data_IF_000174834207
#
_entry.id   IF_000174834207
#
_cell.length_a   1.000
_cell.length_b   1.000
_cell.length_c   1.000
_cell.angle_alpha   90.00
_cell.angle_beta   90.00
_cell.angle_gamma   90.00
#
_symmetry.space_group_name_H-M   'P 1'
#
loop_
_entity.id
_entity.type
_entity.pdbx_description
1 polymer ?
#
# COMPACT_ATOMS: atom_id res chain seq x y z
N UNK A 1 -30.55 -5.75 0.09
CA UNK A 1 -30.34 -6.93 -0.57
C UNK A 1 -29.19 -7.18 0.08
N UNK A 2 -28.81 -7.90 1.47
CA UNK A 2 -27.23 -8.20 1.94
C UNK A 2 -26.42 -8.86 1.04
N UNK A 3 -25.38 -7.57 1.16
CA UNK A 3 -24.26 -8.31 -0.14
C UNK A 3 -22.66 -8.19 1.27
N UNK A 4 -22.86 -9.78 1.69
CA UNK A 4 -21.87 -9.75 2.58
C UNK A 4 -20.80 -9.82 1.91
N UNK A 5 -20.00 -8.83 1.44
CA UNK A 5 -18.48 -8.79 0.94
C UNK A 5 -17.90 -10.33 1.43
N UNK A 6 -17.74 -11.36 0.36
CA UNK A 6 -17.03 -12.65 1.11
C UNK A 6 -16.09 -12.31 1.44
N UNK A 7 -15.04 -12.87 2.68
CA UNK A 7 -13.75 -12.58 3.35
C UNK A 7 -12.86 -13.53 2.36
N UNK A 8 -12.40 -13.26 1.46
CA UNK A 8 -11.51 -14.47 0.51
C UNK A 8 -10.72 -14.90 1.48
N UNK A 9 -10.38 -16.08 1.03
CA UNK A 9 -8.89 -16.63 1.82
C UNK A 9 -8.21 -16.43 0.96
N UNK A 10 -7.83 -15.75 -0.24
CA UNK A 10 -6.50 -15.34 -1.20
C UNK A 10 -6.82 -14.55 -1.90
N UNK A 11 -5.51 -13.81 -1.57
CA UNK A 11 -5.41 -12.56 -2.87
C UNK A 11 -4.12 -12.75 -3.61
N UNK A 12 -3.76 -13.65 -3.99
CA UNK A 12 -2.75 -13.75 -4.63
C UNK A 12 -1.91 -12.81 -5.91
N UNK A 13 -3.54 -12.38 -6.36
CA UNK A 13 -2.78 -10.96 -7.98
C UNK A 13 -2.48 -9.93 -7.09
N UNK A 14 -2.82 -9.66 -5.63
CA UNK A 14 -2.51 -8.25 -5.31
C UNK A 14 -1.38 -8.80 -4.64
N UNK A 15 -1.66 -9.12 -3.23
CA UNK A 15 -0.61 -9.51 -2.20
C UNK A 15 0.26 -10.77 -2.73
N UNK A 16 0.24 -11.52 -3.63
CA UNK A 16 1.97 -12.14 -4.25
C UNK A 16 1.61 -13.42 -3.29
N UNK A 17 2.83 -13.27 -2.97
CA UNK A 17 2.67 -14.74 -2.26
C UNK A 17 2.42 -15.21 -0.37
N UNK A 18 2.31 -13.98 -0.24
CA UNK A 18 2.41 -13.06 1.34
C UNK A 18 1.47 -14.23 2.19
N UNK A 19 0.50 -14.46 1.65
CA UNK A 19 -0.40 -15.66 2.76
C UNK A 19 0.44 -16.85 2.65
N UNK A 20 1.09 -17.65 1.76
CA UNK A 20 2.18 -18.72 1.69
C UNK A 20 3.43 -18.17 3.04
N UNK A 21 3.58 -17.57 2.94
CA UNK A 21 4.82 -16.70 4.16
C UNK A 21 3.90 -16.86 5.61
N UNK A 22 2.63 -16.13 5.50
CA UNK A 22 1.92 -15.75 6.71
C UNK A 22 1.57 -16.98 7.27
N UNK A 23 1.48 -18.14 6.18
CA UNK A 23 0.99 -19.39 6.94
C UNK A 23 1.66 -20.11 8.34
N UNK A 24 3.32 -19.48 8.21
CA UNK A 24 4.04 -19.72 9.30
C UNK A 24 4.10 -19.17 10.93
N UNK A 25 3.45 -18.40 10.80
CA UNK A 25 3.35 -17.14 11.76
C UNK A 25 1.78 -17.14 12.02
N UNK A 26 1.05 -17.09 11.67
CA UNK A 26 -0.37 -16.48 11.57
C UNK A 26 -1.59 -17.94 11.15
N UNK A 27 -2.07 -18.33 12.07
CA UNK A 27 -3.40 -19.18 12.43
C UNK A 27 -4.39 -19.05 11.11
N UNK A 28 -4.63 -17.63 11.16
CA UNK A 28 -5.89 -17.25 10.31
C UNK A 28 -5.18 -15.75 9.15
N UNK A 29 -5.54 -15.84 8.26
CA UNK A 29 -5.57 -14.82 7.77
C UNK A 29 -7.15 -14.47 6.97
N UNK A 30 -7.02 -13.31 6.74
CA UNK A 30 -8.25 -12.81 5.81
C UNK A 30 -7.92 -11.49 5.38
N UNK A 31 -8.64 -11.70 4.19
CA UNK A 31 -8.70 -10.45 3.17
C UNK A 31 -9.89 -9.58 2.92
N UNK A 32 -9.88 -8.76 2.61
CA UNK A 32 -10.95 -7.81 1.96
C UNK A 32 -10.33 -7.34 0.15
N UNK A 33 -11.24 -7.64 -0.35
CA UNK A 33 -11.52 -7.40 -1.78
C UNK A 33 -12.56 -6.22 -2.25
N UNK A 34 -11.90 -5.28 -2.40
CA UNK A 34 -13.09 -3.76 -2.77
C UNK A 34 -12.70 -3.12 -3.93
N UNK A 35 -13.62 -2.33 -4.88
CA UNK A 35 -12.78 -1.20 -5.72
C UNK A 35 -12.46 -0.10 -5.59
N UNK A 36 -11.00 -0.37 -5.03
CA UNK A 36 -10.18 0.87 -5.03
C UNK A 36 -9.55 1.41 -6.17
N UNK A 37 -10.28 0.91 -7.29
CA UNK A 37 -9.91 1.65 -8.50
C UNK A 37 -10.93 2.94 -9.35
N UNK A 38 -12.26 2.36 -8.98
CA UNK A 38 -13.67 3.46 -8.81
C UNK A 38 -14.08 4.06 -7.49
N UNK A 39 -13.19 3.35 -6.05
CA UNK A 39 -14.19 4.40 -5.05
C UNK A 39 -12.23 4.89 -4.66
N UNK A 40 -12.77 6.09 -3.91
CA UNK A 40 -11.81 6.82 -3.23
C UNK A 40 -11.61 6.52 -1.46
N UNK A 41 -10.65 6.50 -0.99
CA UNK A 41 -11.07 5.83 0.17
C UNK A 41 -11.38 6.45 1.19
N UNK A 42 -12.43 7.99 1.11
CA UNK A 42 -13.16 8.64 1.48
C UNK A 42 -14.51 8.43 1.52
N UNK A 43 -15.17 7.36 0.67
CA UNK A 43 -16.21 7.02 0.53
C UNK A 43 -16.68 6.15 1.98
N UNK A 44 -17.61 6.47 2.20
CA UNK A 44 -18.37 5.99 3.60
C UNK A 44 -18.69 4.63 3.47
N UNK A 45 -19.47 4.32 2.39
CA UNK A 45 -19.37 2.73 2.56
C UNK A 45 -18.39 1.52 2.23
N UNK A 46 -17.71 2.13 1.24
CA UNK A 46 -16.14 1.60 1.63
C UNK A 46 -15.24 1.46 3.31
N UNK A 47 -15.37 2.66 3.91
CA UNK A 47 -15.04 2.38 4.82
C UNK A 47 -15.76 2.20 6.35
N UNK A 48 -17.45 1.42 5.77
CA UNK A 48 -18.01 0.47 6.91
C UNK A 48 -17.52 -0.99 6.41
N UNK A 49 -16.93 -1.21 5.29
CA UNK A 49 -16.52 -2.84 4.62
C UNK A 49 -14.87 -2.73 5.23
N UNK A 50 -14.47 -2.08 5.49
CA UNK A 50 -13.02 -1.86 5.49
C UNK A 50 -13.13 -2.52 7.40
N UNK A 51 -14.11 -1.51 8.01
CA UNK A 51 -14.66 -1.94 9.54
C UNK A 51 -15.04 -2.77 9.96
N UNK A 52 -16.31 -3.42 9.20
CA UNK A 52 -16.80 -5.39 9.06
C UNK A 52 -15.24 -5.99 9.28
N UNK A 53 -14.73 -6.07 8.65
CA UNK A 53 -13.43 -7.12 8.27
C UNK A 53 -12.56 -6.57 9.38
N UNK A 54 -12.21 -5.70 10.30
CA UNK A 54 -11.38 -5.78 11.54
C UNK A 54 -12.09 -5.80 12.15
N UNK A 55 -13.88 -5.46 12.64
CA UNK A 55 -14.62 -6.69 13.50
C UNK A 55 -14.67 -7.78 13.59
N UNK A 56 -14.77 -8.47 13.12
CA UNK A 56 -14.87 -9.95 12.14
C UNK A 56 -13.47 -10.52 12.24
N UNK A 57 -12.35 -10.14 12.11
CA UNK A 57 -11.14 -10.56 12.20
C UNK A 57 -10.76 -10.85 13.81
N UNK A 58 -11.61 -9.11 14.92
CA UNK A 58 -10.93 -9.43 15.93
C UNK A 58 -11.85 -10.00 16.91
N UNK A 59 -13.01 -10.62 15.88
CA UNK A 59 -13.80 -11.31 16.74
C UNK A 59 -13.60 -12.85 16.33
N UNK A 60 -12.61 -13.10 15.32
CA UNK A 60 -12.15 -14.57 15.17
C UNK A 60 -10.79 -14.97 16.29
N UNK A 61 -10.00 -13.33 16.15
CA UNK A 61 -9.10 -13.49 17.52
C UNK A 61 -9.27 -13.76 18.47
N UNK A 62 -10.89 -13.29 19.21
CA UNK A 62 -11.01 -13.60 20.29
C UNK A 62 -11.47 -14.45 20.46
N UNK A 63 -12.19 -15.71 19.46
CA UNK A 63 -12.55 -16.81 19.56
C UNK A 63 -11.38 -18.06 20.03
N UNK A 64 -10.61 -17.79 19.35
CA UNK A 64 -9.38 -18.62 19.69
C UNK A 64 -8.59 -17.92 20.33
N UNK A 65 -8.32 -18.57 21.30
CA UNK A 65 -7.72 -18.57 23.20
C UNK A 65 -6.69 -17.06 22.25
N UNK A 66 -6.99 -15.72 23.75
CA UNK A 66 -6.53 -14.58 22.97
C UNK A 66 -5.34 -14.12 21.97
N UNK A 67 -5.54 -13.92 20.43
CA UNK A 67 -4.72 -14.24 19.61
C UNK A 67 -4.26 -12.63 19.18
N UNK A 68 -3.06 -11.95 18.92
CA UNK A 68 -2.93 -11.04 18.71
C UNK A 68 -3.65 -10.87 17.30
N UNK A 69 -4.28 -9.57 17.19
CA UNK A 69 -4.94 -9.05 15.51
C UNK A 69 -3.45 -8.53 14.98
N UNK A 70 -3.13 -8.75 13.93
CA UNK A 70 -2.31 -7.70 13.06
C UNK A 70 -2.92 -7.36 11.83
N UNK A 71 -2.93 -6.54 11.59
CA UNK A 71 -3.36 -5.60 10.44
C UNK A 71 -2.11 -5.29 9.45
N UNK A 72 -1.97 -5.43 8.33
CA UNK A 72 -1.39 -5.15 7.42
C UNK A 72 -1.94 -4.17 6.30
N UNK A 73 -1.70 -3.23 5.77
CA UNK A 73 -2.76 -1.97 4.76
C UNK A 73 -1.19 -1.91 4.02
N UNK A 74 -1.67 -2.13 2.30
CA UNK A 74 -0.71 -1.19 1.62
C UNK A 74 -1.77 0.04 1.20
N UNK A 75 -0.53 1.04 0.80
CA UNK A 75 -1.08 2.11 -0.41
C UNK A 75 -2.40 2.68 0.56
N UNK A 76 -2.96 2.96 -0.44
CA UNK A 76 -4.80 3.72 -0.58
C UNK A 76 -5.36 2.53 0.42
N UNK A 77 -5.36 1.70 0.68
CA UNK A 77 -5.64 0.57 2.03
C UNK A 77 -5.47 1.17 3.14
N UNK A 78 -4.66 2.09 3.62
CA UNK A 78 -4.04 2.93 4.12
C UNK A 78 -5.13 3.58 4.84
N UNK A 79 -4.78 4.75 4.47
CA UNK A 79 -5.82 5.75 4.05
C UNK A 79 -7.18 5.13 4.62
N UNK A 80 -7.63 4.53 4.04
CA UNK A 80 -8.90 4.14 4.19
C UNK A 80 -9.41 3.14 5.38
N UNK A 81 -8.73 2.63 6.04
CA UNK A 81 -8.55 2.28 7.60
C UNK A 81 -8.44 3.38 8.03
N UNK A 82 -7.40 4.41 8.12
CA UNK A 82 -7.08 5.53 8.84
C UNK A 82 -8.43 6.09 9.00
N UNK A 83 -9.25 6.71 7.30
CA UNK A 83 -10.38 7.33 7.29
C UNK A 83 -11.63 6.79 7.98
N UNK A 84 -11.52 5.10 8.11
CA UNK A 84 -12.73 4.40 8.85
C UNK A 84 -12.43 5.24 10.18
N UNK A 85 -11.39 5.14 11.07
CA UNK A 85 -11.07 5.46 12.25
C UNK A 85 -11.41 7.30 12.48
N UNK A 86 -11.23 7.73 11.48
CA UNK A 86 -11.20 9.77 11.58
C UNK A 86 -12.71 9.41 11.76
N UNK A 87 -13.93 9.15 10.82
CA UNK A 87 -14.81 9.14 10.69
C UNK A 87 -15.83 8.67 11.84
N UNK A 88 -15.24 8.00 12.66
CA UNK A 88 -15.71 7.42 13.78
C UNK A 88 -16.76 5.95 13.69
N UNK A 89 -16.24 5.21 12.35
CA UNK A 89 -17.18 3.78 12.04
C UNK A 89 -16.77 2.98 12.55
N UNK A 90 -15.51 2.80 13.46
CA UNK A 90 -14.80 1.89 14.12
C UNK A 90 -14.00 2.69 14.81
N UNK A 91 -13.06 1.25 15.33
CA UNK A 91 -12.09 1.59 16.64
C UNK A 91 -10.85 0.81 16.44
N UNK A 92 -9.84 0.98 16.62
CA UNK A 92 -9.26 -0.37 16.47
C UNK A 92 -8.85 -0.91 17.79
N UNK A 93 -8.74 -2.22 17.82
CA UNK A 93 -8.76 -2.78 19.34
C UNK A 93 -7.09 -2.46 19.55
N UNK A 94 -7.06 -2.02 20.77
CA UNK A 94 -5.92 -1.23 21.70
C UNK A 94 -4.60 -2.11 21.47
N UNK A 95 -4.88 -3.74 21.38
CA UNK A 95 -3.93 -4.77 21.52
C UNK A 95 -3.53 -5.15 19.51
N UNK A 96 -3.93 -4.38 19.04
CA UNK A 96 -3.65 -4.67 17.20
C UNK A 96 -2.73 -4.21 17.19
N UNK A 97 -1.83 -5.10 16.16
CA UNK A 97 -0.77 -3.90 15.65
C UNK A 97 -1.18 -4.09 14.72
N UNK A 98 -0.43 -2.34 13.67
CA UNK A 98 -1.53 -2.07 12.36
C UNK A 98 0.42 -1.48 12.20
N UNK A 99 0.83 -2.38 10.66
CA UNK A 99 1.51 -1.78 9.98
C UNK A 99 0.69 -1.44 8.52
N UNK A 100 1.24 -0.65 8.24
CA UNK A 100 1.66 0.66 6.73
C UNK A 100 2.73 -0.30 5.30
N UNK A 101 1.93 -0.43 3.97
CA UNK A 101 3.17 -0.10 3.31
C UNK A 101 3.10 0.60 2.66
N UNK A 102 3.93 0.88 1.69
CA UNK A 102 3.67 2.13 0.96
C UNK A 102 2.56 3.04 1.20
N UNK A 103 2.57 3.92 2.06
CA UNK A 103 1.31 4.17 2.60
C UNK A 103 1.20 5.59 2.11
N UNK A 104 0.25 6.70 1.05
CA UNK A 104 0.71 8.05 1.11
C UNK A 104 0.36 9.04 1.83
N UNK A 105 0.51 8.85 3.32
CA UNK A 105 0.13 9.80 4.34
C UNK A 105 -0.01 11.37 4.12
N UNK A 106 1.05 11.89 3.41
CA UNK A 106 1.10 13.19 2.86
C UNK A 106 0.54 13.71 1.57
N UNK A 107 -0.24 12.34 1.20
CA UNK A 107 -0.69 12.03 -0.40
C UNK A 107 0.78 11.95 -2.06
N UNK A 108 0.20 12.05 -2.85
CA UNK A 108 0.84 11.45 -4.07
C UNK A 108 1.09 13.11 -4.97
N UNK A 109 2.54 13.10 -5.12
CA UNK A 109 2.69 13.93 -6.68
C UNK A 109 2.50 13.18 -7.66
N UNK A 110 2.12 12.09 -8.01
CA UNK A 110 2.32 11.14 -8.92
C UNK A 110 0.64 11.05 -9.44
N UNK A 111 0.05 11.02 -8.38
CA UNK A 111 -1.76 11.28 -8.48
C UNK A 111 -2.35 12.54 -9.00
N UNK A 112 -1.29 13.16 -8.69
CA UNK A 112 -1.95 15.15 -9.09
C UNK A 112 -1.41 14.63 -10.87
N UNK A 113 -0.52 13.92 -11.32
CA UNK A 113 -0.30 14.36 -13.01
C UNK A 113 -1.10 13.41 -13.46
N UNK A 114 -1.90 12.59 -12.70
CA UNK A 114 -3.55 11.63 -13.83
C UNK A 114 -3.96 12.44 -14.55
N UNK A 115 -4.33 13.53 -14.32
CA UNK A 115 -5.39 14.49 -15.30
C UNK A 115 -4.80 14.21 -16.61
N UNK A 116 -3.57 15.13 -16.20
CA UNK A 116 -2.46 15.02 -17.71
C UNK A 116 -1.90 14.01 -17.83
N UNK A 117 -1.73 12.80 -17.61
CA UNK A 117 -1.06 11.25 -18.17
C UNK A 117 -2.95 11.24 -19.26
N UNK A 118 -3.63 11.20 -18.20
CA UNK A 118 -4.68 10.39 -18.85
C UNK A 118 -5.04 10.88 -19.51
N UNK A 119 -4.91 12.24 -20.28
CA UNK A 119 -5.86 13.23 -21.46
C UNK A 119 -4.19 13.18 -22.47
N UNK A 120 -3.25 12.93 -22.51
CA UNK A 120 -2.30 13.05 -23.30
C UNK A 120 -2.71 11.93 -24.61
N UNK A 121 -2.81 12.61 -25.77
CA UNK A 121 -3.03 12.37 -27.31
C UNK A 121 -4.62 12.85 -27.61
N UNK A 122 -5.09 13.61 -27.13
CA UNK A 122 -6.19 13.74 -27.07
C UNK A 122 -6.45 14.70 -28.19
N UNK A 123 -5.01 15.77 -28.22
CA UNK A 123 -4.80 16.47 -29.41
C UNK A 123 -3.58 16.35 -30.08
N UNK A 124 -2.99 16.40 -31.20
CA UNK A 124 -2.07 16.42 -32.05
C UNK A 124 -0.81 17.67 -31.67
N UNK A 125 -0.38 17.86 -30.73
CA UNK A 125 0.36 19.15 -30.80
C UNK A 125 1.51 18.01 -31.83
N UNK A 126 2.11 18.64 -32.88
CA UNK A 126 3.27 17.93 -33.25
C UNK A 126 4.81 18.46 -32.81
N UNK A 127 4.97 19.58 -31.94
CA UNK A 127 5.90 20.10 -31.51
C UNK A 127 6.74 19.30 -30.71
N UNK A 128 7.77 17.99 -31.09
CA UNK A 128 8.84 17.26 -30.11
C UNK A 128 8.17 15.91 -30.16
N UNK A 129 7.93 15.54 -31.12
CA UNK A 129 7.27 13.58 -31.87
C UNK A 129 8.25 12.61 -30.60
N UNK A 130 9.33 12.90 -29.96
CA UNK A 130 10.07 12.39 -28.89
C UNK A 130 9.14 12.01 -27.57
N UNK A 131 8.95 13.70 -27.17
CA UNK A 131 8.02 13.74 -26.17
C UNK A 131 6.55 13.55 -25.83
N UNK A 132 6.14 13.58 -27.23
CA UNK A 132 4.77 12.86 -28.00
C UNK A 132 4.53 11.85 -27.75
N UNK A 133 5.64 11.13 -28.21
CA UNK A 133 5.80 9.37 -27.82
C UNK A 133 5.96 8.62 -27.16
N UNK A 134 6.67 9.67 -25.80
CA UNK A 134 7.18 9.14 -24.63
C UNK A 134 5.74 9.43 -23.35
N UNK A 135 4.97 10.30 -23.89
CA UNK A 135 3.55 10.63 -23.26
C UNK A 135 3.00 9.97 -23.79
N UNK A 136 2.08 9.29 -24.74
CA UNK A 136 1.41 8.17 -25.47
C UNK A 136 2.06 7.16 -24.84
N UNK A 137 3.11 6.67 -24.54
CA UNK A 137 3.65 5.42 -23.68
C UNK A 137 3.27 5.29 -22.42
N UNK A 138 3.39 6.22 -21.66
CA UNK A 138 3.49 6.62 -20.27
C UNK A 138 1.92 6.59 -20.27
N UNK A 139 0.58 6.85 -21.26
CA UNK A 139 -0.95 7.14 -21.08
C UNK A 139 -1.39 5.43 -21.07
N UNK A 140 -0.66 4.82 -22.22
CA UNK A 140 -0.64 3.40 -22.45
C UNK A 140 -0.19 2.62 -20.85
N UNK A 141 0.81 2.52 -20.34
CA UNK A 141 0.81 1.97 -19.36
C UNK A 141 0.06 2.53 -18.27
N UNK A 142 -0.16 3.50 -17.80
CA UNK A 142 -1.17 3.97 -16.93
C UNK A 142 -2.61 3.30 -17.50
N UNK A 143 -3.09 3.47 -18.16
CA UNK A 143 -4.69 2.00 -18.84
C UNK A 143 -4.08 1.22 -18.79
N UNK A 144 -3.28 0.20 -18.65
CA UNK A 144 -2.74 -0.74 -18.52
C UNK A 144 -2.36 -1.61 -16.93
N UNK A 145 -1.82 -0.08 -15.97
CA UNK A 145 -1.83 -0.10 -14.45
C UNK A 145 -2.93 0.27 -13.94
N UNK A 146 -4.44 0.60 -14.60
CA UNK A 146 -5.43 1.17 -14.14
C UNK A 146 -5.30 2.29 -12.99
N UNK A 147 -4.42 2.99 -13.26
CA UNK A 147 -4.04 4.21 -13.25
C UNK A 147 -5.15 5.40 -13.76
N UNK A 148 -5.61 5.40 -15.01
CA UNK A 148 -6.36 6.00 -15.87
C UNK A 148 -7.71 4.99 -16.06
N UNK A 149 -8.93 5.14 -16.05
CA UNK A 149 -9.67 4.55 -16.29
C UNK A 149 -9.61 4.13 -17.72
N UNK A 150 -10.62 2.83 -18.22
CA UNK A 150 -10.31 1.81 -19.20
C UNK A 150 -10.80 2.47 -20.52
N UNK A 151 -12.03 3.38 -20.34
CA UNK A 151 -12.72 4.37 -21.43
C UNK A 151 -11.35 5.22 -21.94
N UNK A 152 -10.39 5.70 -20.93
CA UNK A 152 -9.41 6.98 -20.79
C UNK A 152 -10.16 8.11 -20.99
N UNK A 153 -11.52 8.00 -20.41
CA UNK A 153 -11.91 9.55 -19.67
C UNK A 153 -11.43 10.34 -18.80
N UNK A 154 -10.71 9.16 -17.82
CA UNK A 154 -9.90 10.07 -16.93
C UNK A 154 -9.20 9.36 -15.53
N UNK A 155 -8.71 10.20 -14.68
CA UNK A 155 -7.95 9.76 -13.68
C UNK A 155 -8.70 8.91 -13.01
N UNK A 156 -8.25 7.04 -12.65
CA UNK A 156 -9.29 6.34 -11.80
C UNK A 156 -9.46 7.11 -10.34
N UNK A 157 -10.47 7.13 -9.57
CA UNK A 157 -11.20 7.90 -8.62
C UNK A 157 -10.24 7.30 -7.43
N UNK A 158 -9.96 6.14 -7.03
CA UNK A 158 -9.55 5.86 -5.76
C UNK A 158 -8.04 5.97 -5.95
N UNK A 159 -7.31 6.01 -6.97
CA UNK A 159 -5.51 6.70 -7.45
C UNK A 159 -6.08 8.07 -7.11
N UNK A 160 -6.74 8.84 -7.58
CA UNK A 160 -6.64 10.28 -7.87
C UNK A 160 -6.91 10.84 -6.23
N UNK A 161 -7.70 10.31 -5.34
CA UNK A 161 -8.26 10.42 -4.27
C UNK A 161 -6.56 10.32 -3.01
N UNK A 162 -5.37 9.78 -3.71
CA UNK A 162 -4.27 10.10 -3.23
C UNK A 162 -3.44 11.01 -3.55
N UNK A 163 -4.19 12.10 -4.16
CA UNK A 163 -3.11 13.18 -4.29
C UNK A 163 -3.14 14.25 -3.53
N UNK A 164 -1.62 14.84 -3.17
CA UNK A 164 -1.37 15.55 -2.08
C UNK A 164 -1.89 16.58 -1.80
N UNK A 165 -2.91 17.48 -2.85
CA UNK A 165 -3.93 18.71 -2.86
C UNK A 165 -5.39 17.70 -2.37
N UNK A 166 -5.57 16.94 -2.11
CA UNK A 166 -6.73 16.24 -1.22
C UNK A 166 -6.82 16.93 0.72
N UNK A 167 -7.98 17.43 0.65
CA UNK A 167 -8.08 18.40 2.02
C UNK A 167 -8.18 17.27 3.07
N UNK A 168 -8.77 16.07 2.64
CA UNK A 168 -8.79 15.16 3.70
C UNK A 168 -7.90 14.07 4.75
N UNK A 169 -6.59 14.07 3.73
CA UNK A 169 -4.99 13.60 4.26
C UNK A 169 -4.85 14.50 5.59
N UNK A 170 -4.79 15.59 5.68
CA UNK A 170 -3.97 15.99 6.94
C UNK A 170 -4.80 15.69 8.16
N UNK A 171 -6.22 15.32 7.95
CA UNK A 171 -6.93 14.82 9.43
C UNK A 171 -6.13 13.11 9.83
N UNK A 172 -5.74 12.86 8.74
CA UNK A 172 -5.07 11.18 8.67
C UNK A 172 -4.26 11.15 9.42
N UNK A 173 -3.63 12.52 9.69
CA UNK A 173 -1.80 12.60 10.04
C UNK A 173 -1.63 12.13 11.06
N UNK A 174 -2.91 12.21 12.37
CA UNK A 174 -2.55 11.73 13.58
C UNK A 174 -2.83 10.48 14.19
N UNK A 175 -3.22 9.13 12.76
CA UNK A 175 -3.61 7.85 12.93
C UNK A 175 -1.92 7.04 12.66
N UNK A 176 -1.09 8.09 11.87
CA UNK A 176 0.62 7.63 11.84
C UNK A 176 0.81 7.13 12.82
N UNK A 177 0.61 7.85 14.21
CA UNK A 177 0.77 7.34 15.91
C UNK A 177 0.45 6.24 16.02
N UNK A 178 -0.35 5.23 15.43
CA UNK A 178 -1.17 4.16 16.01
C UNK A 178 -0.61 3.43 15.39
N UNK A 179 0.94 3.11 14.29
CA UNK A 179 1.20 2.46 13.38
C UNK A 179 2.67 2.09 14.09
N UNK A 180 2.25 0.71 14.13
CA UNK A 180 3.72 -0.14 15.08
C UNK A 180 4.47 -0.29 14.18
N UNK A 181 4.14 0.32 13.30
CA UNK A 181 5.50 -0.50 12.01
C UNK A 181 5.18 0.48 10.21
N UNK A 182 6.19 0.67 9.23
CA UNK A 182 6.04 0.97 8.25
C UNK A 182 6.92 0.57 6.84
N UNK A 183 6.50 -0.03 6.09
CA UNK A 183 7.29 -0.66 4.88
C UNK A 183 7.18 0.35 4.04
N UNK A 184 8.34 1.15 3.17
CA UNK A 184 8.33 2.05 2.56
C UNK A 184 9.45 1.65 1.08
N UNK A 185 9.50 1.95 0.00
CA UNK A 185 10.05 1.69 -0.88
C UNK A 185 10.75 3.15 -1.07
N UNK A 186 11.86 3.19 -2.09
CA UNK A 186 12.87 3.82 -2.14
C UNK A 186 13.46 3.67 -3.53
N UNK A 187 12.88 3.12 -4.42
CA UNK A 187 13.20 2.61 -5.94
C UNK A 187 12.20 2.32 -6.99
N UNK A 188 11.79 2.73 -7.67
CA UNK A 188 10.80 3.12 -8.82
C UNK A 188 11.02 1.62 -9.82
N UNK A 189 12.42 1.62 -9.73
CA UNK A 189 12.42 0.32 -10.71
C UNK A 189 12.09 -0.60 -9.82
N UNK A 190 12.71 -0.92 -8.62
CA UNK A 190 12.46 -1.84 -7.19
C UNK A 190 13.58 -3.21 -8.14
N UNK A 191 12.65 -4.72 -7.44
CA UNK A 191 12.71 -5.43 -7.44
C UNK A 191 12.02 -5.76 -9.31
N UNK A 192 13.53 -6.14 -10.51
CA UNK A 192 13.02 -6.12 -11.68
C UNK A 192 11.95 -6.98 -12.03
N UNK A 193 11.13 -6.40 -12.32
CA UNK A 193 9.40 -6.75 -12.92
C UNK A 193 8.71 -5.91 -14.13
N UNK A 194 7.80 -6.46 -14.77
CA UNK A 194 7.33 -5.96 -15.74
C UNK A 194 6.47 -4.29 -15.44
N UNK A 195 6.61 -3.98 -14.01
CA UNK A 195 5.79 -3.00 -13.90
C UNK A 195 7.00 -1.72 -13.56
N UNK A 196 8.03 -2.16 -13.28
CA UNK A 196 9.20 -1.06 -12.99
C UNK A 196 9.31 -0.22 -13.93
N UNK A 197 9.25 -0.93 -15.21
CA UNK A 197 9.56 0.67 -16.33
C UNK A 197 8.04 1.56 -16.64
N UNK A 198 7.46 1.19 -15.88
CA UNK A 198 6.17 2.13 -15.78
C UNK A 198 5.95 2.89 -14.72
N UNK A 199 6.54 2.42 -13.49
CA UNK A 199 6.92 3.22 -12.41
C UNK A 199 8.18 4.22 -12.47
N UNK A 200 8.97 3.74 -12.98
CA UNK A 200 10.23 4.65 -13.09
C UNK A 200 9.91 5.80 -13.99
N UNK A 201 9.11 5.94 -15.23
CA UNK A 201 8.23 6.55 -15.78
C UNK A 201 7.62 7.64 -15.28
N UNK A 202 6.78 7.52 -14.53
CA UNK A 202 5.55 7.62 -13.70
C UNK A 202 6.60 8.40 -12.46
N UNK A 203 7.67 7.92 -12.00
CA UNK A 203 8.27 8.73 -10.50
C UNK A 203 8.89 10.08 -11.17
N UNK A 204 9.99 9.59 -13.24
CA UNK A 204 10.54 10.81 -13.64
C UNK A 204 9.12 12.24 -14.25
N UNK A 205 8.21 11.98 -14.39
CA UNK A 205 7.40 12.74 -14.88
C UNK A 205 6.53 13.43 -13.50
N UNK A 206 6.49 12.93 -12.21
CA UNK A 206 5.96 13.23 -10.52
C UNK A 206 6.78 14.50 -10.61
N UNK A 207 8.03 14.27 -10.70
CA UNK A 207 9.42 14.89 -10.53
C UNK A 207 9.20 15.09 -9.21
N UNK A 208 9.71 14.30 -8.17
CA UNK A 208 9.33 13.95 -6.97
C UNK A 208 10.16 14.67 -6.22
N UNK A 209 11.53 14.67 -6.69
CA UNK A 209 12.70 15.66 -6.07
C UNK A 209 13.29 14.61 -4.80
N UNK A 210 13.03 13.55 -4.69
CA UNK A 210 13.63 12.69 -3.57
C UNK A 210 13.09 11.13 -3.93
N UNK A 211 13.83 10.55 -3.08
CA UNK A 211 13.57 9.10 -3.44
C UNK A 211 12.19 8.26 -3.26
N UNK A 212 11.92 7.55 -4.13
CA UNK A 212 9.85 7.33 -4.04
C UNK A 212 10.01 6.02 -4.76
N UNK A 213 8.85 4.68 -4.54
CA UNK A 213 8.77 3.91 -4.81
C UNK A 213 7.82 3.42 -6.42
N UNK A 214 7.88 4.80 -6.77
CA UNK A 214 7.45 5.15 -8.32
C UNK A 214 5.66 5.78 -8.22
N UNK A 215 5.35 5.77 -7.21
CA UNK A 215 3.59 6.07 -6.32
C UNK A 215 3.69 7.06 -5.48
N UNK A 216 4.73 6.56 -4.50
CA UNK A 216 4.84 7.62 -3.37
C UNK A 216 6.11 7.67 -2.37
N UNK A 217 6.49 9.58 -2.84
CA UNK A 217 7.58 9.56 -2.20
C UNK A 217 8.18 9.36 -0.44
N UNK A 218 9.29 8.50 -0.28
CA UNK A 218 9.41 7.85 0.93
C UNK A 218 9.31 9.09 1.89
N UNK A 219 9.14 10.82 2.16
CA UNK A 219 9.02 11.46 3.29
C UNK A 219 7.25 10.88 3.40
N UNK A 220 6.68 10.47 2.47
CA UNK A 220 5.16 10.64 2.42
C UNK A 220 4.61 9.57 3.11
N UNK A 221 5.42 8.24 3.10
CA UNK A 221 5.46 6.99 3.74
C UNK A 221 5.51 7.06 5.12
N UNK A 222 6.98 7.10 5.62
CA UNK A 222 7.65 7.18 6.64
C UNK A 222 6.67 7.85 7.90
N UNK A 223 6.09 7.02 9.19
CA UNK A 223 5.79 8.28 10.41
C UNK A 223 6.81 9.15 10.31
N UNK A 224 6.22 10.59 11.08
CA UNK A 224 7.37 11.83 11.31
C UNK A 224 7.64 11.20 12.47
N UNK A 225 9.72 11.50 12.21
CA UNK A 225 10.22 11.09 13.76
C UNK A 225 10.27 9.80 13.63
N UNK A 226 10.08 8.40 13.06
CA UNK A 226 10.16 7.39 12.82
C UNK A 226 11.66 6.88 12.80
N UNK A 227 12.62 6.02 13.60
CA UNK A 227 13.76 5.64 13.67
C UNK A 227 13.73 4.58 12.50
N UNK A 228 14.25 5.02 11.15
CA UNK A 228 14.25 4.22 9.84
C UNK A 228 15.58 3.32 9.74
N UNK A 229 15.07 2.15 9.08
CA UNK A 229 16.35 1.28 8.84
C UNK A 229 16.30 0.12 7.98
N UNK A 230 17.11 0.30 6.93
CA UNK A 230 17.71 -0.89 6.02
C UNK A 230 17.26 -2.30 6.08
N UNK A 231 16.75 -2.68 7.00
CA UNK A 231 16.67 -3.73 7.29
C UNK A 231 15.12 -4.85 7.75
N UNK A 232 14.92 -5.66 7.18
CA UNK A 232 13.72 -6.40 6.79
C UNK A 232 12.79 -6.73 8.36
N UNK A 233 13.68 -6.38 9.30
CA UNK A 233 13.39 -7.03 10.50
C UNK A 233 12.94 -6.21 11.51
N UNK A 234 13.12 -4.66 10.95
CA UNK A 234 12.84 -3.50 11.51
C UNK A 234 11.79 -2.83 11.53
N UNK A 235 11.00 -2.24 12.55
CA UNK A 235 9.60 -1.94 12.25
C UNK A 235 8.91 -0.72 11.23
N UNK A 236 10.37 -0.17 11.50
CA UNK A 236 10.28 0.89 10.12
C UNK A 236 11.31 0.91 9.44
N UNK A 237 10.93 -0.17 7.98
CA UNK A 237 11.99 -0.78 7.02
C UNK A 237 11.92 0.10 5.63
N UNK A 238 12.82 1.07 5.39
CA UNK A 238 12.85 1.54 4.17
C UNK A 238 13.49 0.12 3.35
N UNK A 239 13.06 -0.32 2.12
CA UNK A 239 13.73 -1.00 0.83
C UNK A 239 13.51 -0.31 -0.45
N UNK A 240 14.98 -1.09 -1.38
CA UNK A 240 14.85 -0.61 -2.81
C UNK A 240 13.97 -1.15 -3.48
N UNK A 241 12.82 -1.25 -3.08
CA UNK A 241 12.00 -1.52 -4.14
C UNK A 241 10.58 -0.78 -4.06
N UNK A 242 10.05 -1.38 -5.49
CA UNK A 242 9.03 -0.40 -5.97
C UNK A 242 7.28 -0.38 -5.34
N UNK A 243 6.22 0.37 -5.59
CA UNK A 243 5.26 0.50 -5.12
C UNK A 243 4.53 -0.62 -4.86
N UNK A 244 4.75 -1.58 -6.33
CA UNK A 244 3.81 -3.27 -5.98
C UNK A 244 4.63 -4.25 -5.78
N UNK A 245 6.03 -3.91 -5.12
CA UNK A 245 7.04 -5.07 -4.86
C UNK A 245 6.19 -4.73 -3.01
N UNK A 246 6.26 -3.22 -2.49
CA UNK A 246 5.70 -3.14 -1.24
C UNK A 246 4.39 -4.34 -0.94
N UNK A 247 3.95 -4.72 -1.37
CA UNK A 247 2.93 -5.87 -1.24
C UNK A 247 3.26 -7.30 -1.62
N UNK A 248 4.62 -7.30 -1.69
CA UNK A 248 4.78 -8.77 -1.37
C UNK A 248 4.49 -9.29 -3.20
N UNK A 249 4.23 -8.99 -3.84
CA UNK A 249 3.53 -9.07 -5.44
C UNK A 249 4.65 -9.82 -6.29
N UNK A 250 6.17 -9.57 -6.12
CA UNK A 250 7.01 -9.83 -7.21
C UNK A 250 8.23 -10.92 -5.99
N UNK A 251 7.80 -11.07 -4.47
CA UNK A 251 8.42 -11.92 -3.93
C UNK A 251 9.64 -10.80 -2.86
N UNK A 252 10.70 -11.65 -2.45
CA UNK A 252 11.99 -11.05 -2.23
C UNK A 252 12.91 -11.09 -3.24
N UNK A 253 14.22 -10.06 -3.32
CA UNK A 253 15.20 -10.23 -3.97
C UNK A 253 15.97 -11.11 -4.13
N UNK A 254 16.08 -11.64 -5.22
CA UNK A 254 17.27 -12.95 -5.37
C UNK A 254 18.79 -12.31 -5.41
N UNK A 255 18.97 -13.67 -5.07
CA UNK A 255 20.46 -13.77 -4.65
C UNK A 255 21.65 -13.86 -6.05
N UNK A 256 22.78 -13.05 -6.54
CA UNK A 256 23.13 -12.07 -5.28
C UNK A 256 23.02 -10.82 -5.63
N UNK A 257 21.66 -10.44 -6.08
CA UNK A 257 21.17 -8.74 -6.15
C UNK A 257 20.16 -8.58 -5.07
N UNK A 258 20.05 -9.53 -4.07
CA UNK A 258 19.52 -9.61 -2.70
C UNK A 258 19.89 -9.14 -1.79
N UNK A 259 19.68 -7.91 -1.39
CA UNK A 259 20.37 -6.94 -0.03
C UNK A 259 18.92 -7.10 0.86
N UNK A 260 19.62 -6.70 2.58
CA UNK A 260 18.07 -6.93 3.28
C UNK A 260 17.16 -6.23 3.16
N UNK A 261 17.66 -4.98 2.46
CA UNK A 261 16.65 -3.77 1.68
C UNK A 261 16.10 -4.18 0.70
N UNK A 262 15.49 -5.25 0.30
CA UNK A 262 15.31 -6.24 -0.78
C UNK A 262 14.67 -7.50 -0.46
N UNK A 263 13.77 -6.97 1.09
CA UNK A 263 13.29 -7.96 1.35
C UNK A 263 11.24 -7.87 1.91
N UNK A 264 10.51 -7.24 0.95
CA UNK A 264 9.71 -6.47 1.50
C UNK A 264 8.54 -8.18 2.62
N UNK A 265 8.63 -8.84 1.69
CA UNK A 265 8.14 -10.22 1.99
C UNK A 265 8.28 -10.49 3.41
N UNK A 266 9.25 -11.16 4.04
CA UNK A 266 10.30 -11.18 4.70
C UNK A 266 10.14 -10.04 6.03
N UNK A 267 9.77 -9.08 5.62
CA UNK A 267 9.27 -8.03 6.49
C UNK A 267 7.79 -8.13 7.29
N UNK A 268 7.05 -8.48 6.45
CA UNK A 268 5.34 -8.98 6.53
C UNK A 268 5.71 -10.29 8.33
N UNK A 269 7.32 -10.96 7.79
CA UNK A 269 7.05 -12.38 8.78
C UNK A 269 7.73 -11.95 9.95
N UNK A 270 8.58 -10.99 9.56
CA UNK A 270 9.09 -10.53 10.95
C UNK A 270 8.24 -10.01 11.63
N UNK A 271 7.41 -8.53 10.98
CA UNK A 271 6.61 -8.31 12.05
C UNK A 271 5.38 -8.86 12.51
N UNK A 272 4.55 -9.75 11.90
CA UNK A 272 3.60 -10.38 12.31
C UNK A 272 4.36 -11.45 13.52
N UNK A 273 5.26 -12.47 13.45
CA UNK A 273 6.22 -13.30 14.27
C UNK A 273 6.66 -12.15 15.41
N UNK A 274 6.90 -10.93 15.30
CA UNK A 274 7.41 -10.10 16.54
C UNK A 274 6.11 -9.90 17.87
N UNK A 275 5.07 -9.84 17.03
CA UNK A 275 3.61 -9.39 17.54
C UNK A 275 3.38 -11.21 18.11
N UNK A 276 3.45 -12.34 17.81
CA UNK A 276 3.50 -13.76 18.30
C UNK A 276 4.54 -13.64 19.35
N UNK A 277 5.49 -12.99 19.39
CA UNK A 277 6.73 -13.70 20.62
C UNK A 277 6.02 -12.42 21.72
N UNK A 278 5.64 -11.34 21.36
CA UNK A 278 5.45 -11.20 22.44
C UNK A 278 4.03 -11.02 23.70
N UNK A 279 3.76 -12.25 23.38
CA UNK A 279 2.47 -13.39 23.83
C UNK A 279 2.81 -14.52 24.65
N UNK A 280 4.49 -14.86 24.30
CA UNK A 280 5.18 -15.94 25.17
C UNK A 280 5.16 -15.25 26.27
N UNK A 281 5.30 -16.17 27.48
CA UNK A 281 5.53 -15.72 29.00
C UNK A 281 7.09 -15.92 28.52
N UNK A 282 7.88 -15.21 29.52
CA UNK A 282 9.50 -15.42 29.14
C UNK A 282 9.53 -16.96 30.07
N UNK A 283 10.61 -17.58 29.04
CA UNK A 283 11.01 -18.90 29.54
C UNK A 283 11.87 -19.20 30.99
N UNK A 284 10.84 -19.49 32.05
CA UNK A 284 11.34 -19.71 33.30
C UNK A 284 12.73 -20.02 33.52
N UNK A 285 14.15 -19.56 33.11
CA UNK A 285 15.18 -20.45 33.95
C UNK A 285 14.97 -20.47 35.02
#
# INVERSE_FOLDING_TARGET
>A
MDTETPIEVSMKGYWGALQERLQWVCSTVVYMYEDTLRVGWEDAALQERVCALVRDAAAIALAGTPAPLVIFSHSLGSLLLAGALEAGRCALPAEAAWYSAGAPWQGSRAAEKLPQICSVGRSLDLEGVAAHAASVMLRVLAVRERYCEADGNGPSPGFFSTRASNEGLPALARWQSRLNGSLCGDSAIGLWSTDSLGLEALAELSAFGEANDGAVPTTACHPRGAQVERAHASPHYTAAVNHYDLACRHGDGLIPWGGDDRRPCSWYVAMAGRVASTLSPPASR
#
